data_IF_827940543463
#
_entry.id   IF_827940543463
#
_cell.length_a   1.000
_cell.length_b   1.000
_cell.length_c   1.000
_cell.angle_alpha   90.00
_cell.angle_beta   90.00
_cell.angle_gamma   90.00
#
_symmetry.space_group_name_H-M   'P 1'
#
loop_
_entity.id
_entity.type
_entity.pdbx_description
1 polymer ?
#
# COMPACT_ATOMS: atom_id res chain seq x y z
N UNK A 1 15.89 8.89 2.57
CA UNK A 1 14.64 9.33 3.25
C UNK A 1 14.90 10.80 3.08
N UNK A 2 13.78 11.54 1.96
CA UNK A 2 13.86 12.80 2.22
C UNK A 2 12.75 13.81 2.44
N UNK A 3 12.41 14.41 2.92
CA UNK A 3 11.01 15.44 3.69
C UNK A 3 10.85 16.87 3.22
N UNK A 4 9.67 17.12 2.95
CA UNK A 4 9.00 18.41 2.61
C UNK A 4 8.16 19.03 3.31
N UNK A 5 8.42 19.99 4.01
CA UNK A 5 7.29 21.08 4.63
C UNK A 5 6.38 21.75 3.91
N UNK A 6 5.10 20.96 4.31
CA UNK A 6 4.03 21.39 3.19
C UNK A 6 3.36 22.01 4.22
N UNK A 7 2.81 23.02 4.47
CA UNK A 7 2.04 24.18 5.87
C UNK A 7 2.82 23.82 7.08
N UNK A 8 2.11 23.10 8.11
CA UNK A 8 2.60 23.12 9.68
C UNK A 8 2.82 21.45 9.81
N UNK A 9 2.99 20.75 8.53
CA UNK A 9 3.58 19.36 8.43
C UNK A 9 4.43 18.83 7.70
N UNK A 10 5.47 18.25 8.11
CA UNK A 10 6.10 17.21 7.40
C UNK A 10 6.11 16.12 6.45
N UNK A 11 5.96 16.04 5.11
CA UNK A 11 5.97 14.86 4.64
C UNK A 11 6.71 14.43 3.95
N UNK A 12 7.09 13.08 4.64
CA UNK A 12 8.39 11.97 4.61
C UNK A 12 8.18 11.63 2.85
N UNK A 13 9.33 11.02 2.17
CA UNK A 13 9.06 10.28 0.99
C UNK A 13 10.59 9.91 0.55
N UNK A 14 10.53 8.70 -0.29
CA UNK A 14 11.48 8.24 -0.68
C UNK A 14 11.64 9.03 -2.42
N UNK A 15 12.58 8.88 -2.82
CA UNK A 15 13.11 9.33 -4.12
C UNK A 15 13.94 8.33 -5.24
N UNK A 16 13.47 7.51 -5.73
CA UNK A 16 14.44 6.67 -6.62
C UNK A 16 14.27 6.44 -8.10
N UNK A 17 15.54 6.61 -8.93
CA UNK A 17 15.55 6.53 -10.07
C UNK A 17 14.69 7.93 -10.70
N UNK A 18 15.34 7.81 -12.14
CA UNK A 18 14.39 9.09 -12.95
C UNK A 18 13.70 8.14 -14.38
N UNK A 19 12.62 8.56 -14.38
CA UNK A 19 11.80 8.31 -15.54
C UNK A 19 10.31 8.64 -15.60
N UNK A 20 9.61 7.92 -16.18
CA UNK A 20 7.92 8.16 -15.80
C UNK A 20 7.61 7.74 -14.25
N UNK A 21 6.99 8.84 -13.45
CA UNK A 21 6.80 8.87 -11.68
C UNK A 21 6.04 7.87 -11.83
N UNK A 22 6.15 7.13 -10.77
CA UNK A 22 5.25 6.53 -9.74
C UNK A 22 5.09 7.00 -8.69
N UNK A 23 3.83 7.23 -8.24
CA UNK A 23 3.60 7.81 -6.23
C UNK A 23 3.15 5.91 -5.84
N UNK A 24 3.98 5.87 -4.92
CA UNK A 24 3.88 4.55 -4.82
C UNK A 24 3.65 4.63 -3.24
N UNK A 25 2.44 4.38 -2.62
CA UNK A 25 1.71 3.84 -1.17
C UNK A 25 2.02 2.64 -0.47
N UNK A 26 2.64 2.56 0.97
CA UNK A 26 3.04 1.26 1.68
C UNK A 26 1.43 1.30 1.97
N UNK A 27 2.22 0.30 2.49
CA UNK A 27 0.59 -0.41 3.56
C UNK A 27 0.87 -0.33 5.11
N UNK A 28 -0.67 -0.65 5.72
CA UNK A 28 -0.08 -0.39 7.31
C UNK A 28 1.03 -0.95 7.85
N UNK A 29 1.52 0.28 9.06
CA UNK A 29 2.58 -0.22 9.69
C UNK A 29 4.11 -0.06 9.19
N UNK A 30 4.05 0.32 7.73
CA UNK A 30 5.25 0.03 7.04
C UNK A 30 5.42 2.04 6.74
N UNK A 31 6.30 2.23 5.86
CA UNK A 31 6.79 3.28 5.02
C UNK A 31 7.01 3.23 3.81
N UNK A 32 7.95 4.17 3.03
CA UNK A 32 8.23 4.39 1.18
C UNK A 32 8.97 3.59 1.05
N UNK A 33 9.45 2.79 1.64
CA UNK A 33 10.68 1.69 1.41
C UNK A 33 10.02 0.20 0.61
N UNK A 34 9.11 0.46 0.98
CA UNK A 34 7.71 -0.91 0.97
C UNK A 34 7.65 -1.60 -0.35
N UNK A 35 8.28 -0.68 -1.16
CA UNK A 35 8.24 -1.50 -2.58
C UNK A 35 9.29 -1.46 -3.58
N UNK A 36 10.61 -1.61 -2.55
CA UNK A 36 11.92 -1.53 -2.89
C UNK A 36 12.00 -2.53 -3.55
N UNK A 37 11.71 -4.55 -3.38
CA UNK A 37 11.90 -5.32 -3.68
C UNK A 37 10.87 -5.46 -5.43
N UNK A 38 9.84 -4.62 -5.40
CA UNK A 38 8.98 -4.47 -6.83
C UNK A 38 9.97 -3.76 -7.19
N UNK A 39 10.27 -2.32 -6.96
CA UNK A 39 11.03 -1.40 -7.90
C UNK A 39 12.34 -2.18 -8.36
N UNK A 40 13.04 -3.15 -7.65
CA UNK A 40 14.79 -3.09 -8.19
C UNK A 40 14.47 -4.58 -9.02
N UNK A 41 13.22 -5.22 -9.17
CA UNK A 41 12.64 -6.38 -10.08
C UNK A 41 11.99 -5.49 -11.58
N UNK A 42 12.10 -4.32 -11.35
CA UNK A 42 10.85 -3.86 -12.11
C UNK A 42 11.86 -3.56 -13.84
N UNK A 43 11.10 -3.99 -15.02
CA UNK A 43 11.57 -4.34 -16.00
C UNK A 43 12.04 -2.94 -17.18
N UNK A 44 11.91 -1.65 -16.39
CA UNK A 44 12.40 -0.61 -17.26
C UNK A 44 12.14 0.73 -16.07
N UNK A 45 13.19 1.52 -16.24
CA UNK A 45 13.46 2.77 -15.44
C UNK A 45 12.30 3.21 -14.84
N UNK A 46 12.16 3.89 -13.54
CA UNK A 46 10.94 4.47 -13.34
C UNK A 46 11.19 5.75 -12.58
N UNK A 47 10.85 6.66 -12.30
CA UNK A 47 10.80 7.45 -11.05
C UNK A 47 9.68 7.32 -9.81
N UNK A 48 10.44 6.21 -8.81
CA UNK A 48 9.55 5.80 -7.70
C UNK A 48 9.71 6.86 -6.50
N UNK A 49 8.38 7.62 -6.22
CA UNK A 49 7.88 8.18 -5.57
C UNK A 49 7.15 7.69 -4.06
N UNK A 50 7.97 7.43 -3.11
CA UNK A 50 6.79 6.58 -1.93
C UNK A 50 6.63 7.51 -0.93
N UNK A 51 5.51 7.41 -0.58
CA UNK A 51 5.13 8.34 0.14
C UNK A 51 4.90 8.03 1.33
N UNK A 52 5.34 8.61 2.73
CA UNK A 52 5.49 8.04 3.89
C UNK A 52 4.43 8.68 4.34
N UNK A 53 2.67 7.97 4.98
CA UNK A 53 1.84 8.10 5.71
C UNK A 53 2.11 9.08 7.19
N UNK A 54 1.20 9.92 7.71
CA UNK A 54 1.37 10.79 8.61
C UNK A 54 1.67 9.62 9.96
N UNK A 55 2.60 9.78 10.67
CA UNK A 55 3.40 8.81 11.67
C UNK A 55 4.31 7.92 11.02
N UNK A 56 4.30 7.68 9.53
CA UNK A 56 5.59 6.85 9.01
C UNK A 56 6.68 7.53 8.36
N UNK A 57 7.95 6.68 8.50
CA UNK A 57 9.51 7.71 8.07
C UNK A 57 9.48 9.11 8.55
N UNK A 58 9.53 9.78 7.61
CA UNK A 58 10.01 11.23 8.08
C UNK A 58 8.57 12.28 8.48
N UNK A 59 7.78 11.39 8.19
CA UNK A 59 6.23 12.24 8.32
C UNK A 59 6.09 12.34 9.30
N UNK A 60 4.97 13.67 9.61
CA UNK A 60 4.65 14.26 11.06
C UNK A 60 3.95 13.00 11.68
N UNK A 61 3.47 12.63 12.73
CA UNK A 61 2.62 12.67 13.42
C UNK A 61 0.95 12.96 13.61
N UNK A 62 0.41 12.10 13.09
CA UNK A 62 -0.84 12.60 13.18
C UNK A 62 -1.52 13.54 14.52
N UNK A 63 -2.08 14.74 14.45
CA UNK A 63 -2.81 15.37 15.50
C UNK A 63 -4.07 15.31 15.37
N UNK A 64 -5.13 14.76 14.97
CA UNK A 64 -6.10 13.88 14.71
C UNK A 64 -6.67 12.61 14.40
N UNK A 65 -7.49 12.22 14.09
CA UNK A 65 -7.45 11.07 13.52
C UNK A 65 -7.34 11.31 12.22
N UNK A 66 -6.77 10.23 11.38
CA UNK A 66 -6.78 10.39 9.83
C UNK A 66 -7.43 10.38 8.81
N UNK A 67 -7.53 11.13 7.57
CA UNK A 67 -8.85 10.78 6.88
C UNK A 67 -7.99 10.79 5.23
N UNK A 68 -8.34 10.35 4.67
CA UNK A 68 -8.08 9.13 3.43
C UNK A 68 -7.57 10.29 2.60
N UNK A 69 -8.68 11.22 2.27
CA UNK A 69 -8.76 12.35 1.03
C UNK A 69 -7.98 13.74 1.69
N UNK A 70 -7.71 13.57 2.81
CA UNK A 70 -6.24 14.72 3.54
C UNK A 70 -4.96 14.05 2.83
N UNK A 71 -4.68 12.57 3.23
CA UNK A 71 -3.69 11.94 2.61
C UNK A 71 -3.15 11.82 1.15
N UNK A 72 -4.47 11.90 0.67
CA UNK A 72 -4.53 11.95 -1.10
C UNK A 72 -4.16 13.01 -1.38
N UNK A 73 -4.79 14.43 -0.74
CA UNK A 73 -4.47 15.44 -1.14
C UNK A 73 -2.80 16.23 -0.66
N UNK A 74 -2.18 15.40 0.11
CA UNK A 74 -0.92 15.83 0.44
C UNK A 74 0.10 15.07 -0.34
N UNK A 75 -0.41 13.97 -0.75
CA UNK A 75 0.27 12.76 -1.66
C UNK A 75 0.08 13.78 -2.89
N UNK A 76 -0.85 14.55 -3.67
CA UNK A 76 -0.91 14.95 -4.95
C UNK A 76 -0.45 16.35 -4.77
N UNK A 77 0.01 16.87 -3.55
CA UNK A 77 0.81 18.10 -3.64
C UNK A 77 2.15 17.66 -3.85
N UNK A 78 2.67 16.52 -2.68
CA UNK A 78 4.46 16.40 -3.31
C UNK A 78 4.52 15.99 -4.66
N UNK A 79 3.58 15.68 -5.54
CA UNK A 79 3.83 15.40 -6.77
C UNK A 79 3.86 16.55 -7.59
N UNK A 80 3.25 17.54 -7.02
CA UNK A 80 3.10 18.63 -7.89
C UNK A 80 4.26 19.30 -7.24
N UNK A 81 4.61 19.40 -6.10
CA UNK A 81 5.92 20.07 -5.58
C UNK A 81 7.15 19.60 -6.28
N UNK A 82 7.18 18.26 -6.74
CA UNK A 82 8.39 17.48 -7.50
C UNK A 82 8.34 18.11 -8.97
N UNK A 83 7.04 18.94 -8.98
CA UNK A 83 7.12 18.80 -10.67
C UNK A 83 6.52 17.96 -11.71
N UNK A 84 6.02 17.32 -11.14
CA UNK A 84 4.68 16.56 -12.04
C UNK A 84 3.59 16.58 -12.13
N UNK A 85 2.69 16.84 -13.06
CA UNK A 85 1.71 17.15 -13.76
C UNK A 85 0.79 16.15 -13.81
N UNK A 86 1.26 14.60 -14.30
CA UNK A 86 0.78 13.73 -14.38
C UNK A 86 2.01 12.34 -14.04
N UNK A 87 1.32 11.41 -13.27
CA UNK A 87 1.57 10.24 -12.66
C UNK A 87 1.24 8.84 -12.96
N UNK A 88 1.42 7.82 -12.77
CA UNK A 88 1.35 6.52 -11.98
C UNK A 88 1.21 6.86 -10.68
N UNK A 89 0.07 5.75 -10.38
CA UNK A 89 -0.40 5.81 -8.79
C UNK A 89 0.07 3.88 -8.49
N UNK A 90 0.63 3.10 -7.34
CA UNK A 90 0.78 2.58 -6.98
C UNK A 90 0.29 2.53 -5.58
N UNK A 91 -0.41 1.22 -4.78
CA UNK A 91 -0.22 1.04 -2.98
C UNK A 91 -0.66 -0.33 -2.96
N UNK A 92 -0.27 -0.32 -1.82
CA UNK A 92 -0.49 -1.59 -1.53
C UNK A 92 -0.85 -2.01 -0.25
N UNK A 93 -2.17 -2.69 0.10
CA UNK A 93 -3.39 -2.98 1.00
C UNK A 93 -4.00 -1.41 1.29
N UNK A 94 -3.64 -1.18 2.55
CA UNK A 94 -4.28 1.06 2.96
C UNK A 94 -3.77 1.15 1.60
N UNK A 95 -2.06 1.49 1.32
CA UNK A 95 -1.82 2.07 0.20
C UNK A 95 -2.48 1.93 -0.84
N UNK A 96 -3.29 0.90 -1.33
CA UNK A 96 -3.92 -0.02 -2.58
C UNK A 96 -5.08 1.10 -2.18
N UNK A 97 -5.87 1.05 -1.18
CA UNK A 97 -7.20 1.88 -0.87
C UNK A 97 -6.85 3.03 -1.25
N UNK A 98 -5.80 3.84 -0.68
CA UNK A 98 -5.58 5.47 -1.08
C UNK A 98 -5.23 5.75 -2.50
N UNK A 99 -4.41 4.56 -3.33
CA UNK A 99 -4.43 4.69 -4.74
C UNK A 99 -5.28 4.83 -5.35
N UNK A 100 -6.56 3.68 -5.20
CA UNK A 100 -7.46 3.99 -5.91
C UNK A 100 -8.33 5.36 -5.67
N UNK A 101 -8.34 5.94 -4.70
CA UNK A 101 -9.31 7.28 -4.00
C UNK A 101 -8.65 8.11 -4.59
N UNK A 102 -6.78 8.12 -4.60
CA UNK A 102 -6.26 9.32 -5.53
C UNK A 102 -6.78 8.87 -6.98
N UNK A 103 -6.63 8.21 -7.61
CA UNK A 103 -7.40 7.84 -8.86
C UNK A 103 -8.81 8.55 -9.41
N UNK A 104 -9.46 8.37 -8.33
CA UNK A 104 -11.17 9.17 -8.22
C UNK A 104 -10.93 10.16 -7.90
N UNK A 105 -9.97 11.05 -7.19
CA UNK A 105 -10.43 12.56 -6.74
C UNK A 105 -9.51 12.91 -7.89
N UNK A 106 -8.83 12.76 -8.62
CA UNK A 106 -7.81 13.23 -9.25
C UNK A 106 -7.48 12.58 -10.35
N UNK A 107 -8.72 12.39 -11.46
CA UNK A 107 -8.80 11.47 -12.86
C UNK A 107 -7.88 12.23 -13.96
N UNK A 108 -7.76 13.77 -13.93
CA UNK A 108 -6.55 14.01 -15.19
C UNK A 108 -4.77 14.38 -14.50
N UNK A 109 -4.95 14.03 -13.17
CA UNK A 109 -3.24 13.62 -12.77
C UNK A 109 -3.25 12.00 -12.61
N UNK A 110 -3.88 11.10 -12.91
CA UNK A 110 -3.49 9.88 -12.71
C UNK A 110 -3.34 9.24 -14.24
N UNK A 111 -2.92 8.71 -14.36
CA UNK A 111 -2.34 7.93 -15.82
C UNK A 111 -2.87 6.66 -16.00
N UNK A 112 -2.63 5.88 -15.11
CA UNK A 112 -3.08 4.33 -14.14
C UNK A 112 -2.66 4.28 -13.09
N UNK A 113 -3.11 3.33 -12.34
CA UNK A 113 -3.71 2.88 -11.28
C UNK A 113 -3.70 1.21 -10.69
N UNK A 114 -2.05 1.25 -9.53
CA UNK A 114 -2.24 -0.15 -9.30
C UNK A 114 -2.78 -0.55 -7.89
N UNK A 115 -3.49 -1.35 -7.95
CA UNK A 115 -4.02 -1.86 -6.41
C UNK A 115 -3.21 -3.21 -5.89
N UNK A 116 -2.85 -3.71 -5.26
CA UNK A 116 -2.01 -4.82 -4.66
C UNK A 116 -2.84 -5.19 -3.19
N UNK A 117 -3.66 -5.92 -3.18
CA UNK A 117 -4.38 -6.52 -2.45
C UNK A 117 -5.03 -5.29 -1.17
N UNK A 118 -5.78 -4.79 -2.43
CA UNK A 118 -7.05 -3.71 -1.86
C UNK A 118 -8.31 -3.88 -1.77
N UNK A 119 -8.87 -2.81 -0.90
CA UNK A 119 -10.47 -2.98 -0.82
C UNK A 119 -11.32 -1.71 -0.92
N UNK A 120 -12.42 -1.86 -1.06
CA UNK A 120 -13.03 -0.67 -1.48
C UNK A 120 -13.64 -0.56 0.43
N UNK A 121 -14.25 -1.66 1.13
CA UNK A 121 -15.21 -1.37 2.33
C UNK A 121 -14.86 -2.68 2.85
N UNK A 122 -14.30 -2.09 4.61
CA UNK A 122 -13.46 -2.90 5.43
C UNK A 122 -15.23 -3.13 5.99
N UNK A 123 -15.22 -4.82 5.45
CA UNK A 123 -16.14 -5.89 6.37
C UNK A 123 -15.70 -6.15 8.10
N UNK A 124 -17.05 -6.65 8.40
CA UNK A 124 -16.41 -7.56 10.02
C UNK A 124 -15.20 -7.96 10.37
N UNK A 125 -15.18 -8.93 9.45
CA UNK A 125 -13.71 -9.49 9.83
C UNK A 125 -12.63 -8.80 9.63
N UNK A 126 -12.65 -7.90 8.84
CA UNK A 126 -11.09 -7.03 8.79
C UNK A 126 -11.04 -6.14 9.62
N UNK A 127 -12.09 -5.56 10.37
CA UNK A 127 -12.60 -4.39 11.45
C UNK A 127 -12.00 -5.06 12.51
N UNK A 128 -12.40 -6.47 13.37
CA UNK A 128 -11.73 -7.21 14.44
C UNK A 128 -10.30 -7.55 13.55
N UNK A 129 -10.17 -7.99 13.14
CA UNK A 129 -8.38 -8.29 12.92
C UNK A 129 -7.33 -6.74 12.91
N UNK A 130 -7.69 -6.10 12.61
CA UNK A 130 -7.10 -4.67 12.22
C UNK A 130 -7.05 -4.04 13.81
N UNK A 131 -8.27 -4.08 14.92
CA UNK A 131 -8.65 -3.99 16.19
C UNK A 131 -7.24 -5.28 17.04
N UNK A 132 -7.42 -6.05 16.42
CA UNK A 132 -6.59 -7.06 16.69
C UNK A 132 -5.45 -6.71 16.97
N UNK A 133 -4.81 -6.22 15.90
CA UNK A 133 -3.24 -5.81 15.63
C UNK A 133 -2.70 -4.48 16.03
N UNK A 134 -4.01 -3.34 16.38
CA UNK A 134 -3.48 -2.50 17.21
C UNK A 134 -3.74 -2.77 18.95
N UNK A 135 -4.12 -4.00 19.25
CA UNK A 135 -3.94 -4.42 20.63
C UNK A 135 -2.34 -4.44 20.38
N UNK A 136 -2.34 -6.07 19.31
CA UNK A 136 -1.12 -6.96 19.49
C UNK A 136 0.37 -5.74 19.77
N UNK A 137 0.38 -4.68 18.82
CA UNK A 137 1.27 -3.86 18.61
C UNK A 137 1.22 -3.28 19.71
N UNK A 138 0.50 -2.48 20.72
CA UNK A 138 0.29 -1.71 21.78
C UNK A 138 0.99 -2.54 23.14
N UNK A 139 1.28 -4.08 23.12
CA UNK A 139 1.03 -5.19 23.98
C UNK A 139 3.07 -5.67 23.91
N UNK A 140 3.33 -5.89 22.21
CA UNK A 140 4.47 -6.14 21.93
C UNK A 140 4.73 -6.11 20.45
N UNK A 141 5.64 -5.60 20.07
CA UNK A 141 5.37 -5.31 18.20
C UNK A 141 6.07 -6.69 17.43
N UNK A 142 7.03 -7.60 18.62
CA UNK A 142 7.48 -8.79 18.23
C UNK A 142 6.05 -9.51 17.88
N UNK A 143 5.45 -9.90 18.70
CA UNK A 143 4.19 -10.81 19.14
C UNK A 143 3.05 -10.37 17.74
N UNK A 144 3.08 -9.16 17.45
CA UNK A 144 2.46 -8.76 16.32
C UNK A 144 2.94 -9.14 15.28
N UNK A 145 4.42 -8.98 14.81
CA UNK A 145 5.14 -9.76 13.34
C UNK A 145 5.30 -11.21 13.86
N UNK A 146 5.23 -11.89 14.82
CA UNK A 146 5.06 -13.07 14.85
C UNK A 146 3.54 -14.27 14.41
N UNK A 147 2.47 -13.17 14.85
CA UNK A 147 1.36 -12.83 13.99
C UNK A 147 1.10 -12.56 12.63
N UNK A 148 1.73 -11.53 12.43
CA UNK A 148 1.78 -11.23 10.90
C UNK A 148 2.44 -11.96 10.03
N UNK A 149 3.37 -12.49 10.37
CA UNK A 149 4.51 -13.57 9.16
C UNK A 149 3.28 -15.00 9.08
N UNK A 150 3.08 -15.88 10.48
CA UNK A 150 2.35 -16.54 10.23
C UNK A 150 0.88 -16.76 9.84
N UNK A 151 0.10 -15.56 9.62
CA UNK A 151 -0.84 -15.40 9.04
C UNK A 151 -0.65 -14.73 7.51
N UNK A 152 -0.21 -13.66 7.47
CA UNK A 152 0.09 -13.07 6.45
C UNK A 152 1.09 -13.61 5.02
N UNK A 153 1.59 -14.81 5.44
CA UNK A 153 2.51 -15.51 4.35
C UNK A 153 1.69 -16.93 3.86
N UNK A 154 2.26 -17.72 2.97
CA UNK A 154 1.27 -18.75 2.48
C UNK A 154 2.60 -19.56 3.23
N UNK A 155 1.76 -20.92 3.65
CA UNK A 155 3.06 -22.03 4.26
C UNK A 155 4.32 -22.25 3.54
N UNK A 156 3.95 -21.84 2.31
CA UNK A 156 5.35 -22.57 1.62
C UNK A 156 6.45 -20.63 1.41
N UNK A 157 5.92 -19.78 1.35
CA UNK A 157 6.80 -18.89 1.95
C UNK A 157 6.90 -18.82 3.24
N UNK A 158 6.19 -19.23 4.55
CA UNK A 158 6.60 -19.26 5.81
C UNK A 158 7.83 -20.22 6.20
N UNK A 159 7.80 -21.47 5.29
CA UNK A 159 8.63 -22.48 5.42
C UNK A 159 10.13 -21.61 5.10
N UNK A 160 10.00 -20.89 4.04
CA UNK A 160 11.24 -20.77 3.59
C UNK A 160 11.79 -19.52 4.26
N UNK A 161 11.43 -18.92 5.11
CA UNK A 161 11.61 -18.06 6.32
C UNK A 161 12.61 -18.70 7.46
N UNK A 162 12.04 -20.11 7.63
CA UNK A 162 12.03 -21.17 8.66
C UNK A 162 13.38 -20.49 9.38
N UNK A 163 14.52 -20.47 8.13
CA UNK A 163 15.61 -20.18 8.73
C UNK A 163 16.52 -19.13 9.57
N UNK A 164 15.28 -18.42 9.05
CA UNK A 164 15.64 -16.74 9.70
C UNK A 164 14.97 -16.26 10.32
N UNK A 165 13.86 -16.99 10.55
CA UNK A 165 12.81 -16.73 11.37
C UNK A 165 12.66 -15.22 12.51
N UNK A 166 13.33 -15.91 13.42
CA UNK A 166 13.23 -14.97 14.48
C UNK A 166 14.39 -13.41 14.23
N UNK A 167 15.08 -13.38 13.26
CA UNK A 167 15.70 -12.31 13.24
C UNK A 167 14.96 -11.84 11.91
N UNK A 168 14.03 -12.11 11.63
CA UNK A 168 13.04 -11.22 10.59
C UNK A 168 11.82 -10.61 11.18
N UNK A 169 11.57 -11.88 12.79
CA UNK A 169 10.95 -10.89 12.84
C UNK A 169 10.58 -10.13 13.96
N UNK A 170 12.42 -9.96 14.88
CA UNK A 170 12.82 -8.45 14.97
C UNK A 170 13.06 -7.53 14.75
N UNK A 171 13.68 -7.92 13.15
CA UNK A 171 13.91 -6.49 12.21
C UNK A 171 12.33 -6.53 11.82
N UNK A 172 11.76 -7.22 11.39
CA UNK A 172 10.39 -6.16 11.11
C UNK A 172 9.35 -5.50 12.06
N UNK A 173 9.55 -5.99 13.19
CA UNK A 173 9.01 -5.52 14.53
C UNK A 173 9.55 -3.89 14.73
N UNK A 174 11.03 -4.23 14.59
CA UNK A 174 11.93 -2.65 15.03
C UNK A 174 11.14 -1.56 13.53
N UNK A 175 10.57 -1.88 12.62
CA UNK A 175 10.57 -1.29 11.51
C UNK A 175 8.87 -1.13 11.77
N UNK A 176 8.00 -1.27 12.31
CA UNK A 176 6.36 -0.99 12.96
C UNK A 176 6.26 0.71 13.10
N UNK A 177 5.59 1.44 12.02
CA UNK A 177 6.03 2.60 12.09
C UNK A 177 5.08 3.49 13.65
N UNK A 178 5.08 4.49 14.09
CA UNK A 178 4.77 4.75 15.36
C UNK A 178 3.41 5.48 15.17
N UNK A 179 3.11 5.79 14.09
CA UNK A 179 1.23 6.21 13.36
C UNK A 179 0.58 5.49 13.26
N UNK A 180 1.02 3.36 13.04
CA UNK A 180 0.43 2.28 12.91
C UNK A 180 -0.66 2.06 13.59
N UNK A 181 -1.03 2.82 15.03
CA UNK A 181 -2.54 3.04 15.64
C UNK A 181 -3.16 3.98 14.30
N UNK A 182 -3.50 5.23 14.32
CA UNK A 182 -4.08 6.09 13.13
C UNK A 182 -3.73 5.14 11.93
N UNK A 183 -3.41 4.04 11.78
CA UNK A 183 -3.36 3.65 9.82
C UNK A 183 -4.50 2.64 10.16
N UNK A 184 -4.84 2.14 11.37
CA UNK A 184 -5.44 0.46 11.51
C UNK A 184 -6.67 1.52 11.65
N UNK A 185 -6.81 2.51 12.71
CA UNK A 185 -8.27 3.13 13.23
C UNK A 185 -8.68 3.69 11.28
N UNK A 186 -7.99 4.28 10.45
CA UNK A 186 -8.25 4.49 8.77
C UNK A 186 -8.50 2.90 8.60
N UNK A 187 -7.77 2.19 8.65
CA UNK A 187 -8.52 0.72 7.83
C UNK A 187 -9.81 0.57 8.58
N UNK A 188 -10.30 0.78 9.78
CA UNK A 188 -11.41 0.30 10.07
C UNK A 188 -12.23 1.29 9.57
N UNK A 189 -12.27 2.15 9.18
CA UNK A 189 -13.33 3.28 8.75
C UNK A 189 -13.26 3.29 6.97
N UNK A 190 -12.44 2.52 6.60
CA UNK A 190 -12.51 2.55 5.06
C UNK A 190 -13.68 2.20 4.43
N UNK A 191 -14.55 3.14 3.26
CA UNK A 191 -15.44 3.01 2.79
C UNK A 191 -15.14 3.63 1.37
N UNK A 192 -14.94 3.44 0.33
CA UNK A 192 -14.77 3.90 -1.13
C UNK A 192 -15.37 3.78 -1.71
N UNK A 193 -16.73 2.87 -1.65
CA UNK A 193 -17.70 2.26 -2.52
C UNK A 193 -18.32 3.39 -3.74
N UNK A 194 -18.21 4.34 -3.11
CA UNK A 194 -19.08 5.36 -4.17
C UNK A 194 -18.12 5.69 -4.96
N UNK A 195 -16.56 5.93 -4.58
CA UNK A 195 -15.93 6.27 -5.67
C UNK A 195 -15.18 5.45 -6.84
N UNK A 196 -15.38 4.13 -6.67
CA UNK A 196 -15.12 3.63 -7.44
C UNK A 196 -15.32 3.41 -9.00
N UNK A 197 -16.46 3.99 -8.96
CA UNK A 197 -17.19 4.18 -10.54
C UNK A 197 -16.72 5.54 -11.19
N UNK A 198 -15.83 6.25 -10.34
CA UNK A 198 -15.23 7.92 -11.00
C UNK A 198 -14.10 6.94 -11.59
N UNK A 199 -13.60 5.99 -11.03
CA UNK A 199 -12.01 5.92 -11.60
C UNK A 199 -12.29 5.54 -13.14
N UNK A 200 -11.42 6.37 -13.70
CA UNK A 200 -11.46 6.39 -15.20
C UNK A 200 -10.25 6.21 -15.94
N UNK A 201 -9.00 6.24 -15.05
CA UNK A 201 -7.68 6.14 -15.41
C UNK A 201 -7.86 4.41 -15.81
N UNK A 202 -6.84 3.54 -16.59
CA UNK A 202 -6.98 2.22 -16.10
C UNK A 202 -6.40 1.34 -15.03
N UNK A 203 -6.81 0.79 -14.74
CA UNK A 203 -7.39 0.19 -13.36
C UNK A 203 -6.33 -1.00 -13.00
N UNK A 204 -4.85 -1.77 -12.59
CA UNK A 204 -4.74 -2.75 -12.51
C UNK A 204 -4.87 -3.41 -11.35
N UNK A 205 -5.82 -4.57 -10.95
CA UNK A 205 -5.64 -4.95 -9.19
C UNK A 205 -5.12 -6.48 -9.36
N UNK A 206 -4.32 -6.37 -8.64
CA UNK A 206 -3.74 -7.23 -7.98
C UNK A 206 -4.46 -8.32 -6.82
N UNK A 207 -4.57 -9.10 -6.69
CA UNK A 207 -5.13 -10.40 -5.53
C UNK A 207 -4.44 -11.19 -5.63
N UNK A 208 -4.40 -11.30 -4.27
CA UNK A 208 -3.17 -12.96 -3.56
C UNK A 208 -4.55 -13.67 -2.97
N UNK A 209 -3.87 -14.99 -3.46
CA UNK A 209 -5.12 -16.07 -3.71
C UNK A 209 -5.74 -16.93 -2.28
N UNK A 210 -4.11 -16.47 -1.67
CA UNK A 210 -4.00 -17.09 -0.13
C UNK A 210 -4.09 -16.03 1.05
N UNK A 211 -4.76 -14.78 0.47
CA UNK A 211 -4.90 -13.77 1.54
C UNK A 211 -5.98 -14.32 2.61
N UNK A 212 -5.50 -13.92 3.98
CA UNK A 212 -6.19 -14.21 4.98
C UNK A 212 -7.14 -12.79 5.51
N UNK A 213 -6.30 -11.55 5.53
CA UNK A 213 -6.80 -10.54 5.67
C UNK A 213 -7.49 -9.67 4.75
N UNK A 214 -7.31 -9.42 3.79
CA UNK A 214 -7.93 -9.08 2.07
C UNK A 214 -7.88 -10.76 1.35
N UNK A 215 -9.57 -10.89 1.97
CA UNK A 215 -9.74 -12.16 0.91
C UNK A 215 -10.11 -11.92 -0.50
N UNK A 216 -9.45 -12.34 -1.46
CA UNK A 216 -9.45 -12.59 -2.80
C UNK A 216 -10.54 -11.98 -3.56
N UNK A 217 -11.88 -12.00 -2.75
CA UNK A 217 -13.26 -11.46 -3.54
C UNK A 217 -13.61 -9.86 -3.01
N UNK A 218 -12.53 -9.23 -2.43
CA UNK A 218 -12.22 -8.13 -2.44
C UNK A 218 -11.55 -7.40 -4.06
N UNK A 219 -10.67 -8.38 -4.46
CA UNK A 219 -10.14 -7.56 -5.48
C UNK A 219 -10.95 -8.07 -6.65
N UNK A 220 -11.82 -9.07 -6.59
CA UNK A 220 -13.10 -9.74 -7.86
C UNK A 220 -13.89 -8.37 -7.85
N UNK A 221 -14.31 -7.80 -6.29
CA UNK A 221 -15.30 -6.90 -6.62
C UNK A 221 -14.24 -5.16 -7.08
N UNK A 222 -13.64 -5.05 -6.65
CA UNK A 222 -12.54 -4.10 -7.22
C UNK A 222 -12.61 -4.19 -8.90
N UNK A 223 -12.36 -5.02 -9.38
CA UNK A 223 -12.19 -5.34 -10.81
C UNK A 223 -13.72 -5.56 -11.63
N UNK A 224 -14.54 -5.96 -11.16
CA UNK A 224 -15.73 -5.69 -11.67
C UNK A 224 -16.83 -4.27 -11.19
N UNK A 225 -16.11 -3.69 -10.05
CA UNK A 225 -17.30 -2.14 -9.86
C UNK A 225 -16.05 -1.03 -10.43
N UNK A 226 -14.78 -1.25 -11.73
CA UNK A 226 -14.31 -0.12 -11.84
C UNK A 226 -14.20 -0.67 -13.66
N UNK A 227 -14.56 0.33 -14.30
CA UNK A 227 -15.02 0.25 -15.78
C UNK A 227 -13.51 -0.19 -16.71
N UNK A 228 -12.66 0.35 -16.48
CA UNK A 228 -11.38 -0.06 -17.07
C UNK A 228 -10.18 -0.94 -15.88
N UNK A 229 -11.05 -1.77 -14.85
CA UNK A 229 -10.09 -2.86 -14.65
C UNK A 229 -9.79 -3.69 -15.34
N UNK A 230 -8.39 -4.60 -14.84
CA UNK A 230 -7.98 -5.71 -15.39
C UNK A 230 -7.35 -6.35 -14.09
N UNK A 231 -7.57 -7.88 -13.86
CA UNK A 231 -7.67 -8.49 -12.92
C UNK A 231 -6.25 -9.18 -12.63
N UNK A 232 -5.87 -9.73 -11.46
CA UNK A 232 -4.63 -10.58 -11.68
C UNK A 232 -4.27 -11.07 -10.24
N UNK A 233 -4.61 -12.40 -10.53
CA UNK A 233 -4.49 -13.39 -8.93
C UNK A 233 -3.28 -14.26 -8.71
N UNK A 234 -2.44 -14.06 -7.86
CA UNK A 234 -1.30 -14.44 -7.43
C UNK A 234 -1.29 -15.27 -6.41
N UNK A 235 -0.63 -16.65 -6.50
CA UNK A 235 -0.83 -17.76 -5.66
C UNK A 235 0.04 -17.04 -4.04
N UNK A 236 0.33 -16.73 -3.18
CA UNK A 236 0.23 -15.49 -2.16
C UNK A 236 -0.62 -15.43 -1.05
N UNK A 237 -0.20 -15.38 -0.05
CA UNK A 237 -0.56 -14.69 1.45
C UNK A 237 -0.66 -12.89 0.69
N UNK A 238 -0.51 -12.17 1.86
CA UNK A 238 -1.20 -10.78 1.64
C UNK A 238 0.08 -10.53 2.04
N UNK A 239 1.44 -11.09 2.44
CA UNK A 239 2.37 -10.43 2.17
C UNK A 239 3.10 -10.96 0.88
N UNK A 240 1.97 -10.61 -0.12
CA UNK A 240 3.25 -10.70 -1.17
C UNK A 240 4.15 -10.12 -2.03
N UNK A 241 4.53 -8.82 -1.64
CA UNK A 241 5.96 -8.61 -1.91
C UNK A 241 6.76 -9.10 -1.75
N UNK A 242 6.93 -9.46 -0.65
CA UNK A 242 7.76 -10.90 0.10
C UNK A 242 8.01 -11.42 -0.62
N UNK A 243 6.93 -12.67 -1.26
CA UNK A 243 6.81 -13.71 -2.46
C UNK A 243 6.42 -13.96 -3.48
N UNK A 244 6.49 -12.76 -3.99
CA UNK A 244 6.25 -12.69 -5.59
C UNK A 244 6.54 -11.00 -5.66
N UNK A 245 7.43 -10.59 -5.28
CA UNK A 245 7.57 -9.16 -6.06
C UNK A 245 7.80 -8.78 -7.54
N UNK A 246 9.16 -10.40 -8.52
CA UNK A 246 8.89 -10.21 -9.47
C UNK A 246 7.54 -10.32 -10.57
N UNK A 247 6.77 -11.09 -10.12
CA UNK A 247 5.56 -10.99 -11.09
C UNK A 247 4.73 -9.91 -10.91
N UNK A 248 5.01 -9.41 -9.65
CA UNK A 248 4.23 -8.35 -9.68
C UNK A 248 4.46 -7.30 -10.54
N UNK A 249 6.18 -7.07 -10.37
CA UNK A 249 6.99 -6.17 -10.51
C UNK A 249 6.52 -6.00 -12.64
N UNK A 250 6.39 -7.41 -13.01
CA UNK A 250 6.37 -8.00 -14.61
C UNK A 250 4.51 -7.56 -14.76
N UNK A 251 4.00 -7.96 -14.03
CA UNK A 251 2.08 -7.13 -14.20
C UNK A 251 2.65 -5.78 -13.95
N UNK A 252 2.89 -5.20 -13.14
CA UNK A 252 2.42 -3.50 -13.16
C UNK A 252 3.52 -3.11 -14.50
N UNK A 253 4.87 -3.50 -15.09
CA UNK A 253 5.22 -2.97 -16.47
C UNK A 253 4.81 -3.34 -17.58
N UNK A 254 3.94 -4.49 -17.56
CA UNK A 254 2.71 -4.63 -18.68
C UNK A 254 1.86 -3.80 -18.82
N UNK A 255 1.24 -3.16 -17.31
CA UNK A 255 0.08 -2.84 -17.27
C UNK A 255 0.73 -0.93 -17.49
N UNK A 256 1.83 -0.55 -17.33
CA UNK A 256 2.07 0.70 -17.14
C UNK A 256 2.86 1.44 -18.41
N UNK A 257 2.73 -0.07 -19.42
CA UNK A 257 3.41 -0.05 -20.77
C UNK A 257 2.06 0.47 -21.75
N UNK A 258 1.21 0.18 -21.58
CA UNK A 258 -0.12 0.43 -22.51
C UNK A 258 -0.76 2.02 -21.96
#
# INVERSE_FOLDING_TARGET
MTSWLHHDKTIGYSLDGDGVPVLAFHGTTQKSDAWTQVRDAFPFPLQWIGFDFPGSGESSMPTAALELDEIVHDAVALMSHLGHTTFHVAGYSLGAVTALRCAAMYPDRVRTVTSLCGWAVSDARMKVTFDLWRRLIAIDPELFMRYALADGYTAKGLDALAPMYDMVVTMAASGVQPGSDAHLELDIRIDIEDSLGQITSPCLVIGAIEDRWVDITKAHHLASSITNASLVELPAGHLVIGELAGEIAAAMGKHLSN
#
